data_IF_054607293054
#
_entry.id   IF_054607293054
#
_cell.length_a   1.000
_cell.length_b   1.000
_cell.length_c   1.000
_cell.angle_alpha   90.00
_cell.angle_beta   90.00
_cell.angle_gamma   90.00
#
_symmetry.space_group_name_H-M   'P 1'
#
loop_
_entity.id
_entity.type
_entity.pdbx_description
1 polymer ?
#
# COMPACT_ATOMS: atom_id res chain seq x y z
N UNK A 1 39.45 -27.85 19.48
CA UNK A 1 39.45 -26.43 18.56
C UNK A 1 38.58 -25.94 17.62
N UNK A 2 38.34 -27.15 16.46
CA UNK A 2 37.60 -27.21 15.35
C UNK A 2 35.93 -26.94 16.09
N UNK A 3 35.47 -27.51 17.18
CA UNK A 3 33.99 -27.43 17.90
C UNK A 3 34.01 -25.83 18.24
N UNK A 4 34.83 -25.25 18.46
CA UNK A 4 34.44 -24.00 19.50
C UNK A 4 34.54 -23.01 18.07
N UNK A 5 35.35 -23.13 16.70
CA UNK A 5 34.95 -22.51 15.83
C UNK A 5 33.48 -22.25 15.23
N UNK A 6 33.05 -23.37 15.04
CA UNK A 6 31.76 -24.02 15.06
C UNK A 6 30.52 -23.80 15.49
N UNK A 7 30.65 -23.21 16.97
CA UNK A 7 29.95 -23.02 18.29
C UNK A 7 29.54 -21.46 18.33
N UNK A 8 30.94 -20.43 17.45
CA UNK A 8 30.72 -18.90 17.43
C UNK A 8 30.43 -18.86 16.20
N UNK A 9 30.45 -19.43 15.20
CA UNK A 9 29.54 -18.99 13.65
C UNK A 9 28.17 -19.31 13.95
N UNK A 10 28.00 -20.59 14.49
CA UNK A 10 26.29 -20.69 15.12
C UNK A 10 26.02 -19.38 15.88
N UNK A 11 26.19 -19.21 16.51
CA UNK A 11 25.92 -17.76 17.49
C UNK A 11 25.65 -16.41 16.90
N UNK A 12 26.51 -16.19 15.50
CA UNK A 12 27.19 -15.12 14.89
C UNK A 12 25.85 -15.10 13.70
N UNK A 13 25.33 -16.30 13.54
CA UNK A 13 24.48 -16.78 12.66
C UNK A 13 23.17 -16.27 13.08
N UNK A 14 22.87 -17.18 14.18
CA UNK A 14 21.45 -16.77 15.21
C UNK A 14 21.06 -14.74 15.55
N UNK A 15 22.58 -14.61 15.75
CA UNK A 15 22.57 -12.90 16.17
C UNK A 15 21.84 -11.78 15.29
N UNK A 16 22.25 -12.35 13.59
CA UNK A 16 21.71 -11.96 12.61
C UNK A 16 20.70 -11.51 12.37
N UNK A 17 20.07 -12.77 12.48
CA UNK A 17 17.97 -12.72 12.05
C UNK A 17 17.10 -12.24 13.29
N UNK A 18 17.65 -11.48 14.64
CA UNK A 18 17.09 -11.46 15.62
C UNK A 18 16.31 -10.02 15.34
N UNK A 19 16.84 -9.36 14.67
CA UNK A 19 17.00 -7.25 14.31
C UNK A 19 17.02 -6.84 13.23
N UNK A 20 16.04 -8.22 12.56
CA UNK A 20 15.45 -7.20 11.29
C UNK A 20 14.13 -6.84 11.00
N UNK A 21 13.21 -7.74 12.26
CA UNK A 21 12.06 -7.15 12.27
C UNK A 21 11.59 -6.62 13.70
N UNK A 22 10.87 -5.20 13.35
CA UNK A 22 10.38 -4.57 14.44
C UNK A 22 8.93 -4.79 14.81
N UNK A 23 8.02 -5.49 15.11
CA UNK A 23 6.63 -5.21 15.36
C UNK A 23 5.82 -4.65 16.45
N UNK A 24 4.78 -4.15 16.29
CA UNK A 24 4.12 -3.65 17.23
C UNK A 24 3.31 -4.37 18.11
N UNK A 25 3.25 -6.19 17.96
CA UNK A 25 2.55 -7.06 18.56
C UNK A 25 2.88 -6.37 20.71
N UNK A 26 3.41 -5.86 20.75
CA UNK A 26 3.53 -5.18 21.98
C UNK A 26 2.85 -4.22 22.35
N UNK A 27 2.19 -3.38 21.50
CA UNK A 27 1.14 -2.41 21.41
C UNK A 27 0.05 -2.80 22.17
N UNK A 28 -0.51 -2.24 23.13
CA UNK A 28 -1.76 -2.44 23.98
C UNK A 28 -2.82 -2.14 23.33
N UNK A 29 -3.68 -2.37 22.40
CA UNK A 29 -4.93 -1.98 21.22
C UNK A 29 -5.90 -2.28 22.31
N UNK A 30 -5.91 -2.73 23.43
CA UNK A 30 -6.99 -3.76 23.76
C UNK A 30 -8.23 -2.69 24.58
N UNK A 31 -7.63 -1.16 24.67
CA UNK A 31 -8.80 -0.28 24.79
C UNK A 31 -9.53 0.12 23.74
N UNK A 32 -8.94 -0.24 22.37
CA UNK A 32 -10.08 0.01 21.16
C UNK A 32 -10.97 -0.99 20.94
N UNK A 33 -10.43 -1.82 21.18
CA UNK A 33 -11.27 -3.53 20.42
C UNK A 33 -12.76 -3.05 20.85
N UNK A 34 -13.49 -2.31 21.55
CA UNK A 34 -15.05 -2.36 21.86
C UNK A 34 -15.59 -1.27 21.12
N UNK A 35 -14.65 -0.37 20.38
CA UNK A 35 -15.00 0.61 19.17
C UNK A 35 -15.03 -0.68 18.10
N UNK A 36 -14.21 -1.29 17.65
CA UNK A 36 -13.37 -2.04 16.88
C UNK A 36 -14.28 -2.98 16.30
N UNK A 37 -15.17 -3.88 17.40
CA UNK A 37 -16.55 -4.68 17.38
C UNK A 37 -17.35 -4.24 17.15
N UNK A 38 -17.80 -2.47 17.13
CA UNK A 38 -19.15 -1.72 16.93
C UNK A 38 -19.14 -2.08 15.64
N UNK A 39 -17.89 -1.33 15.08
CA UNK A 39 -17.81 -0.59 13.70
C UNK A 39 -18.04 -1.92 13.06
N UNK A 40 -17.37 -3.05 13.07
CA UNK A 40 -17.34 -4.12 12.23
C UNK A 40 -18.99 -4.59 12.45
N UNK A 41 -19.66 -4.43 13.27
CA UNK A 41 -20.73 -5.22 12.97
C UNK A 41 -21.74 -4.12 12.58
N UNK A 42 -22.07 -2.46 12.52
CA UNK A 42 -22.24 -1.58 11.34
C UNK A 42 -22.22 -2.10 10.29
N UNK A 43 -20.38 -2.33 9.74
CA UNK A 43 -20.05 -2.84 8.15
C UNK A 43 -21.08 -4.14 8.03
N UNK A 44 -20.65 -4.57 8.85
CA UNK A 44 -21.79 -6.44 8.61
C UNK A 44 -23.39 -6.55 7.85
N UNK A 45 -23.95 -4.83 8.53
CA UNK A 45 -25.00 -4.69 8.08
C UNK A 45 -25.38 -3.82 7.11
N UNK A 46 -24.10 -3.21 6.67
CA UNK A 46 -24.40 -2.12 5.30
C UNK A 46 -24.84 -3.35 4.35
N UNK A 47 -25.37 -2.60 3.57
CA UNK A 47 -25.93 -3.58 2.05
C UNK A 47 -24.85 -3.46 0.83
N UNK A 48 -24.34 -4.31 0.78
CA UNK A 48 -23.51 -4.80 -0.32
C UNK A 48 -23.65 -3.76 -2.00
N UNK A 49 -22.62 -3.75 -2.26
CA UNK A 49 -23.24 -3.33 -4.12
C UNK A 49 -23.45 -4.19 -4.38
N UNK A 50 -24.37 -3.78 -5.60
CA UNK A 50 -24.46 -4.64 -6.86
C UNK A 50 -23.50 -5.14 -7.56
N UNK A 51 -23.36 -6.09 -8.53
CA UNK A 51 -22.10 -6.73 -9.37
C UNK A 51 -21.72 -5.81 -9.78
N UNK A 52 -19.86 -5.64 -9.74
CA UNK A 52 -19.06 -4.76 -10.56
C UNK A 52 -18.92 -5.24 -12.25
N UNK A 53 -19.46 -6.56 -12.86
CA UNK A 53 -19.02 -6.96 -13.61
C UNK A 53 -19.78 -6.02 -14.82
N UNK A 54 -20.47 -4.96 -14.81
CA UNK A 54 -21.26 -4.24 -15.80
C UNK A 54 -20.72 -2.92 -15.86
N UNK A 55 -21.15 -1.87 -16.91
CA UNK A 55 -20.91 -0.53 -16.44
C UNK A 55 -21.61 0.10 -15.80
N UNK A 56 -22.55 -0.05 -15.51
CA UNK A 56 -23.76 0.52 -14.55
C UNK A 56 -23.12 -0.01 -13.04
N UNK A 57 -22.56 -1.19 -13.34
CA UNK A 57 -22.67 -1.48 -11.38
C UNK A 57 -21.20 -1.17 -11.32
N UNK A 58 -19.85 -0.84 -12.44
CA UNK A 58 -18.41 -0.14 -12.03
C UNK A 58 -19.01 1.41 -11.35
N UNK A 59 -19.81 2.19 -12.11
CA UNK A 59 -20.10 3.50 -12.06
C UNK A 59 -20.80 3.86 -10.85
N UNK A 60 -21.97 2.70 -10.12
CA UNK A 60 -22.56 2.55 -9.01
C UNK A 60 -21.82 2.42 -7.98
N UNK A 61 -20.43 1.61 -8.10
CA UNK A 61 -20.15 1.30 -6.91
C UNK A 61 -18.36 2.73 -6.93
N UNK A 62 -17.97 3.09 -7.89
CA UNK A 62 -17.58 4.40 -7.64
C UNK A 62 -18.20 5.59 -7.34
N UNK A 63 -19.25 5.56 -7.25
CA UNK A 63 -20.45 6.70 -7.15
C UNK A 63 -20.46 6.28 -5.20
N UNK A 64 -20.75 4.83 -4.66
CA UNK A 64 -20.99 5.10 -3.70
C UNK A 64 -19.97 4.85 -2.99
N UNK A 65 -18.49 4.91 -3.13
CA UNK A 65 -17.20 5.00 -2.15
C UNK A 65 -17.00 6.89 -2.01
N UNK A 66 -17.79 7.57 -2.82
CA UNK A 66 -17.95 8.77 -2.33
C UNK A 66 -18.43 9.60 -1.12
N UNK A 67 -19.30 8.59 -0.84
CA UNK A 67 -19.88 9.08 0.66
C UNK A 67 -19.67 8.51 1.72
N UNK A 68 -17.94 8.05 1.50
CA UNK A 68 -16.85 7.67 2.58
C UNK A 68 -15.79 8.72 2.43
N UNK A 69 -15.71 9.89 1.57
CA UNK A 69 -14.35 10.76 0.99
C UNK A 69 -14.92 11.75 2.29
N UNK A 70 -13.66 12.03 3.01
CA UNK A 70 -13.36 13.06 3.87
C UNK A 70 -12.18 14.06 2.87
N UNK A 71 -13.02 14.84 2.10
CA UNK A 71 -12.16 15.90 1.67
C UNK A 71 -11.42 16.74 1.96
N UNK A 72 -12.05 17.16 3.28
CA UNK A 72 -11.47 18.35 3.64
C UNK A 72 -9.81 18.21 4.25
N UNK A 73 -9.41 19.18 3.89
CA UNK A 73 -7.69 19.21 3.88
C UNK A 73 -7.44 20.70 4.48
N UNK A 74 -6.28 20.81 5.28
CA UNK A 74 -5.61 22.01 5.96
C UNK A 74 -4.64 22.33 4.35
N UNK A 75 -3.90 21.50 4.04
CA UNK A 75 -2.89 22.22 2.93
C UNK A 75 -4.24 22.29 1.21
N UNK A 76 -4.06 22.83 0.42
CA UNK A 76 -4.31 23.48 -0.67
C UNK A 76 -3.60 22.69 -1.68
N UNK A 77 -4.00 21.53 -2.19
CA UNK A 77 -3.44 20.63 -2.85
C UNK A 77 -3.19 21.42 -4.95
N UNK A 78 -2.30 21.09 -5.09
CA UNK A 78 -2.30 21.53 -6.62
C UNK A 78 -2.07 20.16 -7.40
N UNK A 79 -2.50 20.52 -8.67
CA UNK A 79 -2.08 19.46 -9.74
C UNK A 79 -1.37 19.46 -10.98
N UNK A 80 -0.31 18.74 -11.05
CA UNK A 80 0.45 19.01 -12.14
C UNK A 80 -0.02 17.41 -12.71
N UNK A 81 0.02 18.01 -14.38
CA UNK A 81 -0.02 16.66 -15.43
C UNK A 81 1.78 16.70 -15.88
N UNK A 82 2.09 15.28 -16.01
CA UNK A 82 3.04 14.78 -16.48
C UNK A 82 2.57 13.55 -17.93
N UNK A 83 3.35 13.45 -19.09
CA UNK A 83 3.28 12.94 -19.66
C UNK A 83 3.73 11.30 -19.47
N UNK A 84 2.47 10.32 -19.72
CA UNK A 84 2.25 8.77 -19.39
C UNK A 84 2.54 8.29 -20.82
N UNK A 85 2.38 6.92 -20.96
CA UNK A 85 2.06 5.96 -22.30
C UNK A 85 0.74 6.07 -22.64
N UNK A 86 -0.01 6.70 -21.65
CA UNK A 86 -1.57 6.82 -22.40
C UNK A 86 -2.13 8.13 -21.96
N UNK A 87 -1.04 9.26 -22.43
CA UNK A 87 -1.63 10.62 -22.30
C UNK A 87 -0.97 10.95 -21.08
N UNK A 88 -1.41 12.45 -20.35
CA UNK A 88 -1.32 13.10 -19.60
C UNK A 88 -2.01 11.82 -18.20
N UNK A 89 -0.85 12.63 -17.02
CA UNK A 89 -1.36 11.58 -15.58
C UNK A 89 -1.16 12.75 -14.68
N UNK A 90 -2.56 12.96 -13.71
CA UNK A 90 -2.57 14.12 -12.96
C UNK A 90 -1.86 13.87 -11.97
N UNK A 91 -0.91 14.42 -11.36
CA UNK A 91 -0.61 14.34 -9.83
C UNK A 91 -1.11 15.47 -9.01
N UNK A 92 -1.51 14.67 -7.87
CA UNK A 92 -2.02 16.44 -6.85
C UNK A 92 -1.16 15.68 -5.96
N UNK A 93 -0.76 16.99 -6.14
CA UNK A 93 0.45 17.62 -4.94
C UNK A 93 0.17 18.28 -3.87
N UNK A 94 0.20 17.53 -1.99
CA UNK A 94 0.81 18.32 -0.93
C UNK A 94 1.85 18.61 -0.39
N UNK A 95 2.11 20.33 -0.52
CA UNK A 95 3.23 20.66 -0.25
C UNK A 95 3.02 21.47 1.25
N UNK A 96 3.60 20.89 2.67
CA UNK A 96 3.71 21.96 3.69
C UNK A 96 5.15 22.80 3.68
N UNK A 97 5.23 23.95 4.51
CA UNK A 97 6.27 24.73 4.54
C UNK A 97 7.38 24.03 4.86
N UNK A 98 7.41 22.93 5.15
CA UNK A 98 8.98 21.98 5.69
C UNK A 98 8.82 20.90 4.63
N UNK A 99 9.94 20.80 3.65
CA UNK A 99 10.02 18.98 3.32
C UNK A 99 11.30 18.75 3.37
N UNK A 100 11.03 17.61 4.48
CA UNK A 100 12.38 16.84 4.09
C UNK A 100 12.32 15.58 3.89
N UNK A 101 11.28 15.31 3.14
CA UNK A 101 11.51 14.20 2.00
C UNK A 101 10.15 14.20 1.09
N UNK A 102 9.95 13.12 0.02
CA UNK A 102 8.40 13.39 -0.64
C UNK A 102 8.03 11.57 -0.77
N UNK A 103 7.08 11.55 -0.60
CA UNK A 103 6.42 10.36 -0.94
C UNK A 103 5.90 10.35 -2.18
N UNK A 104 5.54 9.42 -2.90
CA UNK A 104 5.18 8.76 -3.69
C UNK A 104 3.61 8.48 -3.57
N UNK A 105 2.45 8.89 -3.62
CA UNK A 105 1.23 7.81 -3.22
C UNK A 105 0.44 7.02 -4.02
N UNK A 106 -0.09 6.28 -3.97
CA UNK A 106 -0.94 5.23 -4.97
C UNK A 106 -2.03 4.78 -4.34
N UNK A 107 -2.86 5.36 -4.36
CA UNK A 107 -4.53 5.13 -4.24
C UNK A 107 -4.87 3.96 -3.84
N UNK A 108 -5.55 3.33 -3.55
CA UNK A 108 -6.55 2.05 -3.50
C UNK A 108 -7.67 1.89 -4.41
N UNK A 109 -8.49 0.67 -4.40
CA UNK A 109 -9.83 0.55 -5.03
C UNK A 109 -9.53 -0.48 -6.11
N UNK A 110 -9.21 -1.74 -5.68
CA UNK A 110 -8.94 -2.66 -6.41
C UNK A 110 -8.65 -2.34 -8.13
N UNK A 111 -8.02 -1.19 -8.43
CA UNK A 111 -7.42 -1.42 -9.97
C UNK A 111 -8.92 -0.78 -10.96
N UNK A 112 -9.55 -0.83 -10.03
CA UNK A 112 -10.79 -0.15 -11.31
C UNK A 112 -11.19 0.65 -10.70
N UNK A 113 -11.57 1.68 -9.26
CA UNK A 113 -12.05 2.97 -8.58
C UNK A 113 -11.13 3.51 -7.71
N UNK A 114 -11.27 4.50 -7.33
CA UNK A 114 -10.17 5.64 -6.68
C UNK A 114 -9.72 6.64 -7.49
N UNK A 115 -9.27 7.83 -6.69
CA UNK A 115 -8.35 8.81 -7.39
C UNK A 115 -7.94 9.13 -5.96
N UNK A 116 -6.88 10.54 -6.08
CA UNK A 116 -6.19 11.32 -5.39
C UNK A 116 -6.88 11.91 -4.53
N UNK A 117 -8.64 12.29 -4.43
CA UNK A 117 -9.49 12.59 -3.41
C UNK A 117 -9.88 11.48 -2.41
N UNK A 118 -9.47 10.54 -2.71
CA UNK A 118 -10.00 9.47 -1.54
C UNK A 118 -9.16 9.24 -0.16
N UNK A 119 -7.64 9.67 -0.90
CA UNK A 119 -6.83 10.16 0.03
C UNK A 119 -6.39 10.92 0.71
N UNK A 120 -7.54 11.71 0.28
CA UNK A 120 -6.60 13.72 0.55
C UNK A 120 -6.28 13.66 1.72
N UNK A 121 -7.35 13.09 2.93
CA UNK A 121 -7.38 13.54 4.33
C UNK A 121 -6.16 12.93 4.89
N UNK A 122 -5.70 11.84 4.25
CA UNK A 122 -4.52 10.68 4.85
C UNK A 122 -3.54 11.32 4.31
N UNK A 123 -3.09 12.37 3.24
CA UNK A 123 -2.51 12.73 2.24
C UNK A 123 -1.92 14.17 3.09
N UNK A 124 -2.88 14.65 3.27
CA UNK A 124 -2.98 16.21 4.12
C UNK A 124 -2.08 15.92 5.32
N UNK A 125 -2.60 14.96 6.44
CA UNK A 125 -2.53 14.17 7.60
C UNK A 125 -0.76 14.17 7.34
N UNK A 126 -0.43 13.04 6.30
CA UNK A 126 0.65 13.03 6.37
C UNK A 126 2.09 13.78 5.94
N UNK A 127 1.42 15.11 4.87
CA UNK A 127 2.10 15.62 4.72
C UNK A 127 2.91 17.04 5.38
N UNK A 128 1.82 17.02 6.33
CA UNK A 128 1.95 17.89 7.80
C UNK A 128 2.66 17.23 8.70
N UNK A 129 2.07 15.72 9.32
CA UNK A 129 3.17 15.55 10.34
C UNK A 129 4.34 15.19 9.73
N UNK A 130 4.30 14.44 9.45
CA UNK A 130 5.87 14.23 8.92
C UNK A 130 6.62 14.83 7.98
N UNK A 131 6.36 16.04 7.96
CA UNK A 131 6.87 17.05 6.76
C UNK A 131 7.69 16.81 5.81
N UNK A 132 7.11 16.06 4.67
CA UNK A 132 7.16 15.41 3.76
C UNK A 132 6.02 16.22 2.75
N UNK A 133 6.59 16.07 0.98
CA UNK A 133 5.24 16.29 0.21
C UNK A 133 4.89 15.11 0.00
N UNK A 134 3.94 15.23 -0.55
CA UNK A 134 3.19 13.99 -0.76
C UNK A 134 2.41 14.02 -2.84
N UNK A 135 2.70 13.06 -3.61
CA UNK A 135 2.32 13.20 -5.17
C UNK A 135 0.95 11.72 -5.37
N UNK A 136 0.28 11.98 -4.91
CA UNK A 136 -0.63 11.38 -5.03
C UNK A 136 -0.60 10.87 -6.63
N UNK A 137 -1.26 9.79 -7.60
CA UNK A 137 -1.00 9.24 -8.69
C UNK A 137 -2.39 9.66 -9.01
N UNK A 138 -2.94 9.81 -9.84
CA UNK A 138 -4.20 9.38 -10.72
C UNK A 138 -4.30 8.51 -11.63
N UNK A 139 -4.02 7.28 -11.39
CA UNK A 139 -3.78 6.32 -12.47
C UNK A 139 -4.92 6.06 -13.11
N UNK A 140 -4.62 5.39 -14.58
CA UNK A 140 -5.75 4.76 -15.03
C UNK A 140 -6.69 3.97 -14.45
N UNK A 141 -7.89 3.37 -14.79
CA UNK A 141 -8.44 2.07 -14.13
C UNK A 141 -9.37 1.68 -14.57
N UNK A 142 -9.14 -0.02 -14.76
CA UNK A 142 -9.53 -0.69 -15.58
C UNK A 142 -11.66 -0.49 -15.35
N UNK A 143 -12.64 -1.29 -15.89
CA UNK A 143 -12.03 -1.69 -17.31
C UNK A 143 -12.06 -1.19 -18.46
N UNK A 144 -12.24 0.61 -18.40
CA UNK A 144 -11.73 1.24 -19.27
C UNK A 144 -10.43 1.35 -20.01
N UNK A 145 -9.32 1.60 -19.19
CA UNK A 145 -8.34 1.31 -19.50
C UNK A 145 -7.74 -0.47 -18.87
N UNK A 146 -7.66 -1.31 -19.46
CA UNK A 146 -7.36 -3.02 -18.86
C UNK A 146 -5.40 -2.76 -18.23
N UNK A 147 -5.60 -3.80 -16.96
CA UNK A 147 -4.60 -3.94 -16.69
C UNK A 147 -3.67 -4.27 -17.42
N UNK A 148 -2.15 -4.07 -17.31
CA UNK A 148 -1.19 -3.71 -16.92
C UNK A 148 -1.45 -1.49 -17.09
N UNK A 149 -2.25 -1.06 -17.42
CA UNK A 149 -2.16 0.23 -17.61
C UNK A 149 -1.95 0.84 -16.71
N UNK A 150 -2.82 0.68 -15.38
CA UNK A 150 -2.23 1.44 -14.39
C UNK A 150 -0.42 1.13 -13.42
N UNK A 151 -0.06 0.08 -13.81
CA UNK A 151 1.27 -0.10 -13.37
C UNK A 151 2.54 0.98 -14.54
N UNK A 152 2.00 0.88 -15.33
CA UNK A 152 2.71 1.63 -16.51
C UNK A 152 2.49 3.30 -16.02
N UNK A 153 1.63 3.52 -15.57
CA UNK A 153 1.22 5.37 -15.03
C UNK A 153 2.19 5.24 -14.10
N UNK A 154 1.68 4.74 -13.04
CA UNK A 154 2.95 4.54 -11.56
C UNK A 154 4.38 4.53 -12.08
N UNK A 155 4.57 4.01 -12.74
CA UNK A 155 5.86 3.80 -13.60
C UNK A 155 6.50 5.27 -13.66
N UNK A 156 5.84 5.69 -14.62
CA UNK A 156 5.75 6.87 -15.38
C UNK A 156 5.77 7.85 -13.96
N UNK A 157 5.29 8.01 -12.69
CA UNK A 157 5.22 9.21 -12.09
C UNK A 157 6.71 8.67 -11.40
N UNK A 158 6.67 8.08 -11.37
CA UNK A 158 7.91 7.13 -10.45
C UNK A 158 9.29 8.00 -10.88
N UNK A 159 9.19 7.58 -12.73
CA UNK A 159 10.44 7.99 -13.39
C UNK A 159 10.36 9.46 -12.76
N UNK A 160 9.16 10.17 -13.30
CA UNK A 160 9.40 11.84 -12.87
C UNK A 160 10.06 12.07 -11.54
N UNK A 161 9.54 11.27 -10.42
CA UNK A 161 9.43 11.82 -9.47
C UNK A 161 11.15 11.70 -9.26
N UNK A 162 11.79 10.81 -9.30
CA UNK A 162 13.09 10.07 -9.42
C UNK A 162 14.31 11.49 -9.62
N UNK A 163 13.94 11.74 -11.69
CA UNK A 163 14.49 13.06 -11.83
C UNK A 163 14.09 14.51 -11.62
N UNK A 164 13.21 14.29 -10.72
CA UNK A 164 12.64 15.88 -10.80
C UNK A 164 12.14 16.10 -9.07
N UNK A 165 12.33 14.97 -7.94
CA UNK A 165 12.44 15.43 -6.29
C UNK A 165 12.92 16.86 -6.44
N UNK A 166 14.58 16.86 -6.31
CA UNK A 166 15.31 17.76 -5.80
C UNK A 166 15.13 19.09 -6.75
N UNK A 167 14.94 19.46 -8.14
CA UNK A 167 13.79 20.67 -8.18
C UNK A 167 12.41 21.06 -7.94
N UNK A 168 11.63 19.87 -7.76
CA UNK A 168 10.40 20.33 -7.80
C UNK A 168 9.78 20.44 -5.53
N UNK A 169 10.93 19.93 -5.01
CA UNK A 169 10.52 19.61 -3.53
C UNK A 169 11.90 20.08 -3.03
N UNK A 170 13.19 20.47 -3.24
CA UNK A 170 14.34 20.64 -2.33
C UNK A 170 15.41 19.34 -2.34
N UNK A 171 14.48 18.12 -2.36
CA UNK A 171 15.41 16.57 -1.49
C UNK A 171 15.42 15.44 -2.77
N UNK A 172 16.09 14.67 -2.21
CA UNK A 172 16.01 13.48 -3.17
C UNK A 172 15.92 12.19 -2.36
N UNK A 173 15.27 12.15 -1.25
CA UNK A 173 14.51 11.62 -0.39
C UNK A 173 13.29 11.16 -0.51
N UNK A 174 13.21 9.87 -1.57
CA UNK A 174 11.85 9.75 -2.09
C UNK A 174 11.19 8.33 -1.02
N UNK A 175 9.87 7.97 -0.63
CA UNK A 175 9.29 7.30 -0.14
C UNK A 175 7.88 7.02 -1.09
N UNK A 176 7.65 5.67 -0.96
CA UNK A 176 6.95 4.70 -1.87
C UNK A 176 5.63 4.36 -1.02
N UNK A 177 4.31 5.08 -0.79
CA UNK A 177 3.39 4.93 -0.36
C UNK A 177 1.85 4.42 -1.15
N UNK A 178 0.94 2.94 -0.32
CA UNK A 178 -0.19 2.87 -1.11
C UNK A 178 -0.78 1.64 -0.75
N UNK A 179 -1.77 1.73 -0.58
CA UNK A 179 -2.98 0.88 -0.02
C UNK A 179 -3.66 0.26 -0.57
N UNK A 180 -3.68 -1.53 0.16
CA UNK A 180 -4.84 -2.66 -1.45
C UNK A 180 -3.71 -2.36 -2.78
N UNK A 181 -4.84 -2.25 -3.51
CA UNK A 181 -4.53 -2.32 -5.03
C UNK A 181 -3.08 -1.23 -4.81
N UNK A 182 -3.35 -0.30 -4.12
CA UNK A 182 -2.43 0.82 -4.20
C UNK A 182 -1.04 0.03 -3.61
N UNK A 183 -1.16 -0.71 -2.63
CA UNK A 183 -0.07 -1.45 -1.59
C UNK A 183 0.52 -2.19 -3.07
N UNK A 184 -0.20 -3.03 -3.80
CA UNK A 184 0.35 -3.64 -4.79
C UNK A 184 1.09 -2.92 -6.06
N UNK A 185 0.66 -1.84 -6.38
CA UNK A 185 1.08 -1.08 -6.98
C UNK A 185 2.56 -0.44 -6.64
N UNK A 186 2.54 0.28 -4.91
CA UNK A 186 3.54 0.82 -4.74
C UNK A 186 5.03 -0.36 -4.34
N UNK A 187 4.36 -1.83 -3.92
CA UNK A 187 5.82 -2.55 -4.36
C UNK A 187 6.34 -3.05 -6.06
N UNK A 188 5.52 -3.08 -6.80
CA UNK A 188 5.84 -3.17 -8.14
C UNK A 188 6.41 -1.94 -8.80
N UNK A 189 6.17 -1.00 -8.44
CA UNK A 189 6.88 0.48 -9.00
C UNK A 189 8.00 0.37 -8.10
N UNK A 190 8.25 -0.17 -6.34
CA UNK A 190 9.79 0.17 -6.00
C UNK A 190 10.57 -1.16 -7.03
N UNK A 191 10.03 -1.96 -7.09
CA UNK A 191 11.13 -3.05 -7.63
C UNK A 191 11.29 -1.90 -9.22
N UNK A 192 10.80 -1.83 -10.08
CA UNK A 192 10.84 -0.88 -11.38
C UNK A 192 11.64 0.27 -10.83
N UNK A 193 11.43 0.92 -9.93
CA UNK A 193 12.54 2.21 -9.13
C UNK A 193 14.01 1.26 -9.27
N UNK A 194 14.36 -0.10 -8.48
CA UNK A 194 15.32 -0.69 -8.68
C UNK A 194 16.16 -1.22 -10.07
N UNK A 195 15.16 -1.84 -10.47
CA UNK A 195 15.61 -2.58 -11.76
C UNK A 195 16.00 -1.86 -12.84
N UNK A 196 15.22 -1.02 -13.02
CA UNK A 196 15.19 -0.03 -14.48
C UNK A 196 15.58 1.17 -14.24
N UNK A 197 15.34 2.01 -13.35
CA UNK A 197 15.95 3.52 -12.82
C UNK A 197 17.21 2.92 -12.09
N UNK A 198 17.29 2.22 -11.52
CA UNK A 198 18.76 2.07 -11.01
C UNK A 198 19.01 3.65 -9.83
N UNK A 199 17.75 3.71 -9.51
CA UNK A 199 17.87 5.01 -8.26
C UNK A 199 17.21 4.30 -6.77
N UNK A 200 17.39 3.01 -6.67
CA UNK A 200 16.39 2.74 -5.17
C UNK A 200 17.53 3.41 -3.98
N UNK A 201 18.70 3.77 -4.38
CA UNK A 201 19.60 4.14 -2.83
C UNK A 201 18.39 5.40 -2.45
N UNK A 202 18.19 6.38 -3.33
CA UNK A 202 16.95 7.13 -2.81
C UNK A 202 15.71 6.80 -2.26
N UNK A 203 15.31 5.92 -2.59
CA UNK A 203 13.76 5.57 -1.94
C UNK A 203 14.54 5.00 -0.05
N UNK A 204 14.30 5.62 0.49
CA UNK A 204 14.51 5.69 2.20
C UNK A 204 13.41 5.16 3.12
N UNK A 205 12.03 4.73 2.27
CA UNK A 205 11.43 3.59 2.91
C UNK A 205 9.68 3.37 2.09
N UNK A 206 9.37 2.30 2.25
CA UNK A 206 8.24 1.51 1.46
C UNK A 206 7.24 1.01 2.14
N UNK A 207 5.91 2.25 2.50
CA UNK A 207 4.56 1.59 3.61
C UNK A 207 3.53 1.38 2.70
N UNK A 208 3.80 -0.27 3.08
CA UNK A 208 2.90 -0.94 1.86
C UNK A 208 1.60 -1.41 3.16
N UNK A 209 0.61 -0.84 3.12
CA UNK A 209 -0.65 -0.52 3.47
C UNK A 209 -1.62 -1.70 2.80
N UNK A 210 -1.92 -2.92 3.65
CA UNK A 210 -2.79 -4.04 3.11
C UNK A 210 -2.67 -4.39 2.04
N UNK A 211 -1.81 -4.43 1.06
CA UNK A 211 -1.51 -4.70 -0.18
C UNK A 211 -2.18 -6.07 -0.73
N UNK A 212 -2.32 -6.34 -1.65
CA UNK A 212 -1.78 -7.17 -2.97
C UNK A 212 -0.89 -8.14 -3.52
N UNK A 213 -0.26 -8.66 -2.94
CA UNK A 213 0.66 -9.15 -3.31
C UNK A 213 1.02 -10.65 -4.56
N UNK A 214 0.10 -11.60 -4.23
CA UNK A 214 -0.48 -12.36 -5.39
C UNK A 214 -1.60 -12.41 -6.19
N UNK A 215 -1.91 -11.80 -7.46
CA UNK A 215 -3.10 -12.00 -7.91
C UNK A 215 -3.10 -13.60 -8.31
N UNK A 216 -2.90 -14.25 -7.87
CA UNK A 216 -3.22 -15.65 -8.08
C UNK A 216 -4.02 -16.21 -6.70
N UNK A 217 -3.99 -14.93 -5.92
CA UNK A 217 -4.91 -15.08 -4.09
C UNK A 217 -4.11 -16.56 -3.39
N UNK A 218 -3.83 -15.84 -2.05
CA UNK A 218 -3.19 -16.20 -1.27
C UNK A 218 -4.39 -17.07 -0.49
N UNK A 219 -3.91 -17.61 0.64
CA UNK A 219 -5.00 -18.42 1.29
C UNK A 219 -5.79 -17.78 1.75
N UNK A 220 -5.65 -16.50 2.31
CA UNK A 220 -7.07 -15.62 3.30
C UNK A 220 -7.65 -15.38 2.31
N UNK A 221 -7.14 -14.93 1.32
CA UNK A 221 -7.96 -14.61 0.27
C UNK A 221 -8.64 -15.09 -0.54
N UNK A 222 -9.02 -16.69 -0.53
CA UNK A 222 -9.57 -17.27 -1.45
C UNK A 222 -10.38 -18.09 0.21
N UNK A 223 -10.48 -18.08 1.27
CA UNK A 223 -11.08 -18.57 2.33
C UNK A 223 -11.77 -17.40 2.83
N UNK A 224 -11.91 -15.91 2.36
CA UNK A 224 -12.88 -14.99 2.84
C UNK A 224 -14.26 -15.57 2.84
N UNK A 225 -14.70 -15.34 3.95
CA UNK A 225 -16.83 -14.99 3.82
C UNK A 225 -17.28 -13.81 3.27
N UNK A 226 -18.71 -14.15 2.90
CA UNK A 226 -19.59 -13.05 2.51
C UNK A 226 -19.77 -11.91 3.59
N UNK A 227 -19.31 -12.15 5.32
CA UNK A 227 -19.84 -10.88 5.97
C UNK A 227 -18.43 -10.22 6.26
N UNK A 228 -17.41 -10.57 5.68
CA UNK A 228 -16.08 -9.65 6.01
C UNK A 228 -16.50 -8.01 5.32
N UNK A 229 -16.24 -7.40 5.79
CA UNK A 229 -15.91 -6.01 5.15
C UNK A 229 -15.91 -5.99 3.70
N UNK A 230 -15.05 -6.79 2.81
CA UNK A 230 -14.20 -6.73 1.90
C UNK A 230 -15.22 -8.77 1.32
N UNK A 231 -16.00 -8.48 0.84
CA UNK A 231 -16.91 -10.09 0.93
C UNK A 231 -16.40 -10.82 -0.85
N UNK A 232 -16.40 -12.13 -0.50
CA UNK A 232 -15.95 -12.89 -1.22
C UNK A 232 -16.28 -12.72 -2.89
N UNK A 233 -17.65 -12.31 -2.81
CA UNK A 233 -18.41 -12.28 -4.20
C UNK A 233 -17.84 -10.70 -4.46
N UNK A 234 -17.51 -10.10 -3.56
CA UNK A 234 -16.86 -8.93 -4.60
C UNK A 234 -15.75 -8.91 -4.89
N UNK A 235 -14.56 -9.25 -4.24
CA UNK A 235 -13.53 -9.97 -4.20
C UNK A 235 -13.10 -10.64 -5.72
N UNK A 236 -14.08 -11.53 -5.93
CA UNK A 236 -14.19 -12.74 -7.31
C UNK A 236 -14.13 -11.72 -7.99
N UNK A 237 -15.57 -10.77 -8.09
CA UNK A 237 -15.78 -9.28 -9.49
C UNK A 237 -15.24 -8.73 -9.88
N UNK A 238 -14.15 -8.43 -8.55
CA UNK A 238 -12.40 -7.18 -8.89
C UNK A 238 -11.73 -8.13 -9.68
N UNK A 239 -11.24 -9.97 -9.24
CA UNK A 239 -10.70 -10.46 -9.55
C UNK A 239 -11.05 -10.44 -11.51
N UNK A 240 -12.11 -10.97 -11.89
CA UNK A 240 -12.38 -10.93 -13.08
C UNK A 240 -12.62 -9.59 -13.84
N UNK A 241 -12.93 -9.17 -13.41
CA UNK A 241 -13.51 -7.64 -13.68
C UNK A 241 -11.92 -7.11 -14.88
N UNK A 242 -11.07 -6.93 -13.57
CA UNK A 242 -9.68 -6.77 -13.84
C UNK A 242 -8.52 -7.54 -14.55
N UNK A 243 -8.75 -8.77 -14.07
CA UNK A 243 -7.85 -9.91 -15.07
C UNK A 243 -8.57 -11.06 -15.87
N UNK A 244 -9.60 -10.65 -16.27
CA UNK A 244 -10.23 -11.66 -17.53
C UNK A 244 -9.66 -12.04 -18.29
N UNK A 245 -9.61 -13.48 -18.51
CA UNK A 245 -8.80 -14.64 -19.18
C UNK A 245 -7.56 -14.56 -19.04
N UNK A 246 -6.82 -13.93 -18.11
CA UNK A 246 -5.52 -14.47 -17.46
C UNK A 246 -5.55 -15.60 -16.77
N UNK A 247 -4.34 -16.55 -17.30
CA UNK A 247 -3.81 -17.49 -16.76
C UNK A 247 -3.48 -17.66 -15.46
N UNK A 248 -3.63 -18.65 -14.54
CA UNK A 248 -2.95 -18.56 -13.49
C UNK A 248 -1.45 -18.42 -13.30
N UNK A 249 -0.85 -18.86 -14.47
CA UNK A 249 0.59 -18.43 -14.66
C UNK A 249 1.32 -16.96 -14.79
N UNK A 250 0.14 -16.35 -15.69
CA UNK A 250 0.57 -14.93 -15.77
C UNK A 250 0.51 -13.97 -14.68
N UNK A 251 -1.14 -14.64 -14.07
CA UNK A 251 -1.24 -13.60 -12.86
C UNK A 251 0.16 -13.90 -11.64
N UNK A 252 0.33 -15.10 -11.61
CA UNK A 252 1.52 -15.16 -10.90
C UNK A 252 3.04 -14.88 -11.31
N UNK A 253 3.38 -14.06 -12.59
CA UNK A 253 4.34 -13.47 -13.17
C UNK A 253 4.96 -12.77 -11.97
N UNK A 254 6.25 -12.68 -11.92
CA UNK A 254 7.03 -11.39 -11.30
C UNK A 254 6.99 -10.00 -11.55
N UNK A 255 6.60 -10.04 -12.64
CA UNK A 255 5.96 -8.13 -13.33
C UNK A 255 4.83 -8.00 -12.91
N UNK A 256 3.99 -8.88 -12.52
CA UNK A 256 2.83 -8.62 -11.75
C UNK A 256 2.50 -8.69 -10.78
N UNK A 257 2.87 -9.99 -10.08
CA UNK A 257 2.50 -10.30 -8.98
C UNK A 257 4.05 -10.05 -7.63
N UNK A 258 4.02 -9.28 -6.85
CA UNK A 258 5.51 -9.02 -6.68
C UNK A 258 6.05 -9.74 -5.54
N UNK A 259 5.08 -10.75 -4.74
CA UNK A 259 5.55 -11.86 -4.31
C UNK A 259 6.06 -12.53 -4.24
N UNK A 260 6.50 -13.14 -5.87
CA UNK A 260 7.15 -14.09 -6.88
C UNK A 260 8.63 -13.11 -7.46
N UNK A 261 8.45 -11.86 -7.08
CA UNK A 261 9.64 -11.32 -7.52
C UNK A 261 11.30 -11.63 -6.15
N UNK A 262 12.45 -11.20 -7.00
CA UNK A 262 13.49 -10.71 -6.39
C UNK A 262 13.49 -9.32 -5.69
N UNK A 263 13.73 -10.10 -4.22
CA UNK A 263 13.20 -8.80 -3.41
C UNK A 263 14.56 -8.14 -2.84
N UNK A 264 15.64 -9.07 -3.13
CA UNK A 264 17.00 -8.37 -2.44
C UNK A 264 17.09 -6.80 -2.98
N UNK A 265 17.86 -6.16 -2.22
CA UNK A 265 18.81 -4.79 -1.92
C UNK A 265 17.39 -3.60 -2.18
N UNK A 266 16.33 -4.14 -1.24
CA UNK A 266 14.67 -2.99 -1.40
C UNK A 266 14.86 -2.56 0.15
N UNK A 267 13.95 -1.37 0.27
CA UNK A 267 14.24 -0.27 1.37
C UNK A 267 13.98 -0.43 2.41
N UNK A 268 13.69 -0.20 3.66
CA UNK A 268 13.03 -1.05 4.90
C UNK A 268 11.65 -0.41 4.29
N UNK A 269 11.01 -1.26 4.52
CA UNK A 269 9.28 -1.56 4.34
C UNK A 269 8.86 -1.27 5.46
N UNK A 270 7.17 -0.77 5.69
CA UNK A 270 6.30 -0.82 7.10
C UNK A 270 5.35 -1.36 5.95
N UNK A 271 5.08 -3.06 6.82
CA UNK A 271 3.83 -3.08 6.63
C UNK A 271 2.99 -3.07 7.28
N UNK A 272 1.56 -2.82 7.07
CA UNK A 272 0.48 -2.56 7.95
C UNK A 272 -1.20 -3.46 7.27
N UNK A 273 -1.45 -4.10 8.67
CA UNK A 273 -2.70 -5.25 8.17
C UNK A 273 -3.79 -4.79 9.32
N UNK A 274 -5.14 -5.05 9.32
CA UNK A 274 -5.42 -5.86 9.83
C UNK A 274 -5.71 -7.37 10.29
N UNK A 275 -5.86 -7.52 11.18
CA UNK A 275 -6.11 -9.00 11.39
C UNK A 275 -7.17 -9.60 11.04
N UNK A 276 -8.50 -9.21 10.60
CA UNK A 276 -9.74 -9.43 10.37
C UNK A 276 -9.36 -9.27 8.95
N UNK A 277 -8.17 -9.30 8.15
CA UNK A 277 -8.28 -8.56 6.51
C UNK A 277 -8.00 -9.66 5.69
N UNK A 278 -9.36 -9.79 5.15
CA UNK A 278 -8.78 -11.01 3.88
C UNK A 278 -7.51 -11.04 2.78
N UNK A 279 -6.58 -9.57 2.65
CA UNK A 279 -5.52 -9.86 2.51
C UNK A 279 -4.13 -10.32 3.30
N UNK A 280 -4.63 -10.53 4.34
CA UNK A 280 -3.83 -10.75 5.86
C UNK A 280 -2.30 -11.24 5.25
N UNK A 281 -2.78 -12.63 4.70
CA UNK A 281 -1.23 -13.82 4.29
C UNK A 281 -0.59 -13.27 2.96
N UNK A 282 -1.06 -12.00 1.87
CA UNK A 282 -0.33 -11.53 1.45
C UNK A 282 0.52 -10.45 2.09
N UNK A 283 -0.27 -9.97 3.03
CA UNK A 283 0.64 -8.88 4.03
C UNK A 283 1.91 -9.42 4.60
N UNK A 284 1.35 -10.79 5.52
CA UNK A 284 2.76 -11.44 6.09
C UNK A 284 3.75 -12.10 4.94
N UNK A 285 3.03 -13.26 3.95
CA UNK A 285 3.73 -13.46 3.12
C UNK A 285 4.77 -12.61 2.47
N UNK A 286 4.75 -11.34 1.93
CA UNK A 286 5.34 -10.49 1.39
C UNK A 286 6.22 -9.53 2.49
N UNK A 287 5.68 -9.67 3.78
CA UNK A 287 6.88 -9.46 4.81
C UNK A 287 7.88 -10.00 4.95
N UNK A 288 7.55 -11.20 5.53
CA UNK A 288 8.83 -12.55 5.37
C UNK A 288 9.40 -12.86 4.52
N UNK A 289 8.77 -12.69 3.24
CA UNK A 289 10.30 -12.64 1.86
C UNK A 289 10.96 -11.35 1.67
N UNK A 290 10.23 -10.05 1.80
CA UNK A 290 10.98 -8.86 2.33
C UNK A 290 12.54 -9.26 2.96
N UNK A 291 11.54 -9.52 4.10
CA UNK A 291 12.33 -9.96 5.06
C UNK A 291 13.90 -10.87 4.91
N UNK A 292 13.71 -11.85 4.40
CA UNK A 292 14.25 -13.40 4.12
C UNK A 292 15.20 -12.89 2.91
N UNK A 293 14.87 -11.81 2.05
CA UNK A 293 16.01 -11.07 1.28
C UNK A 293 16.96 -10.12 1.64
N UNK A 294 16.58 -10.09 2.96
CA UNK A 294 17.80 -9.26 3.79
C UNK A 294 17.48 -7.64 4.56
N UNK A 295 16.09 -7.62 4.27
CA UNK A 295 15.93 -5.93 4.00
C UNK A 295 15.06 -5.63 5.58
N UNK A 296 15.16 -5.00 5.81
CA UNK A 296 14.69 -4.08 7.32
C UNK A 296 12.67 -4.41 6.93
N UNK A 297 12.09 -5.06 8.07
CA UNK A 297 10.76 -4.98 7.42
C UNK A 297 10.33 -4.23 9.10
N UNK A 298 9.46 -3.95 9.21
CA UNK A 298 8.51 -3.11 10.19
C UNK A 298 6.76 -3.67 10.04
N UNK A 299 6.42 -4.73 11.09
CA UNK A 299 5.15 -5.25 10.83
C UNK A 299 4.51 -4.53 11.90
N UNK A 300 2.64 -4.06 11.51
CA UNK A 300 2.10 -3.39 12.01
C UNK A 300 0.66 -4.18 12.36
N UNK A 301 0.24 -4.96 12.53
CA UNK A 301 -1.07 -6.02 13.26
C UNK A 301 -1.95 -5.03 13.88
N UNK A 302 -3.33 -5.10 13.36
CA UNK A 302 -3.89 -4.31 14.46
C UNK A 302 -5.33 -5.34 14.33
N UNK A 303 -5.64 -5.66 15.87
CA UNK A 303 -6.46 -6.98 16.36
C UNK A 303 -7.55 -6.43 15.75
N UNK A 304 -8.18 -7.76 15.27
CA UNK A 304 -9.98 -7.25 14.83
C UNK A 304 -10.15 -6.49 13.71
N UNK A 305 -9.35 -5.65 13.36
CA UNK A 305 -9.58 -5.08 12.13
C UNK A 305 -9.88 -5.42 11.01
N UNK A 306 -10.64 -5.00 10.30
CA UNK A 306 -11.06 -5.50 8.75
C UNK A 306 -10.17 -4.75 7.73
N UNK A 307 -9.55 -5.12 6.48
CA UNK A 307 -9.32 -4.60 5.03
C UNK A 307 -9.94 -2.93 5.55
N UNK A 308 -8.66 -2.05 5.02
CA UNK A 308 -9.21 -0.54 5.47
C UNK A 308 -8.41 -0.08 6.54
N UNK A 309 -7.74 -0.78 7.66
CA UNK A 309 -7.45 -0.54 8.76
C UNK A 309 -7.77 1.38 9.19
N UNK A 310 -7.01 2.16 8.50
CA UNK A 310 -6.69 3.23 8.48
C UNK A 310 -7.68 4.37 8.00
N UNK A 311 -8.54 3.85 7.58
CA UNK A 311 -9.91 4.73 6.26
C UNK A 311 -10.85 4.98 7.85
N UNK A 312 -11.28 4.14 8.56
CA UNK A 312 -12.49 4.06 9.77
C UNK A 312 -12.50 5.33 10.22
N UNK A 313 -13.59 5.72 10.88
CA UNK A 313 -13.56 6.98 11.99
C UNK A 313 -12.99 6.18 13.55
N UNK A 314 -12.43 5.61 13.55
CA UNK A 314 -12.22 4.45 14.92
C UNK A 314 -10.52 5.33 15.70
N UNK A 315 -10.56 5.04 17.08
CA UNK A 315 -8.92 5.26 17.87
C UNK A 315 -8.06 4.29 16.81
N UNK A 316 -8.92 2.94 16.36
CA UNK A 316 -7.42 1.91 15.92
C UNK A 316 -7.12 2.88 15.04
N UNK A 317 -7.86 3.02 13.86
CA UNK A 317 -7.55 3.70 12.27
C UNK A 317 -6.63 5.15 12.79
N UNK A 318 -6.98 5.79 13.96
CA UNK A 318 -6.07 7.03 13.79
C UNK A 318 -5.00 6.42 14.38
N UNK A 319 -4.60 5.01 14.90
CA UNK A 319 -3.53 4.82 15.71
C UNK A 319 -2.73 4.18 14.47
N UNK A 320 -2.88 3.76 13.50
CA UNK A 320 -2.62 2.99 11.79
C UNK A 320 -1.87 4.48 11.36
N UNK A 321 -2.87 5.62 11.51
CA UNK A 321 -2.43 6.44 10.51
C UNK A 321 -1.17 7.10 11.54
N UNK A 322 -1.45 7.40 12.60
CA UNK A 322 0.10 7.83 13.48
C UNK A 322 0.84 7.31 13.27
N UNK A 323 1.34 5.85 13.27
CA UNK A 323 2.72 5.21 13.02
C UNK A 323 3.20 5.22 11.84
N UNK A 324 2.16 5.37 10.81
CA UNK A 324 2.41 5.26 9.62
C UNK A 324 3.31 6.72 9.11
N UNK A 325 2.92 7.98 10.04
CA UNK A 325 3.00 9.13 10.05
C UNK A 325 5.05 9.26 10.59
N UNK A 326 4.77 8.67 11.87
CA UNK A 326 5.95 8.62 12.54
C UNK A 326 6.95 7.53 11.84
N UNK A 327 6.65 6.99 11.23
CA UNK A 327 7.77 5.88 10.19
C UNK A 327 8.42 7.00 9.74
N UNK A 328 7.43 7.20 8.54
CA UNK A 328 7.97 8.19 7.66
C UNK A 328 8.72 9.51 8.11
N UNK A 329 8.57 9.68 9.19
CA UNK A 329 8.99 10.95 9.93
C UNK A 329 10.68 10.45 10.23
N UNK A 330 10.46 9.68 10.89
CA UNK A 330 11.75 8.54 11.93
C UNK A 330 12.71 8.65 10.65
N UNK A 331 12.01 8.18 9.56
CA UNK A 331 13.59 7.93 8.33
C UNK A 331 13.48 9.19 7.33
N UNK A 332 13.13 10.39 7.52
CA UNK A 332 13.36 11.64 7.08
C UNK A 332 14.72 12.43 8.11
N UNK A 333 14.68 12.13 9.18
CA UNK A 333 15.75 12.24 10.20
C UNK A 333 16.67 11.54 9.76
#
# INVERSE_FOLDING_TARGET
MKYLITAILLQFVLLFDLSAQESNLKENYSPYLPEVRNFNKMLSQSPHSGTILTKEGVEKSRESIKVFLNTKTILKPSVKNIQGPGGNIPLTIFKPDTINGVVLEIHGGGWFQGSPEYDAQFNDELARTSKVAVVSVDYRLAPENPFPACIEDCKAAAKWLVNSAKKEFGTDKIFISGGSAGGHLAAVTTLYIRDSLKAIDRVKGVNLIYGVYDLGRTPSHRLVTDSSFLPKKEMDEIMELVFKGWSMEKRQNPAYSPLYADLHGLPPALFTIGAADPLADDTYFMEARWRAAGNKTYLAVYPESPHGVDLFPTQMAKAARQKMYQWIKDLCE
#
